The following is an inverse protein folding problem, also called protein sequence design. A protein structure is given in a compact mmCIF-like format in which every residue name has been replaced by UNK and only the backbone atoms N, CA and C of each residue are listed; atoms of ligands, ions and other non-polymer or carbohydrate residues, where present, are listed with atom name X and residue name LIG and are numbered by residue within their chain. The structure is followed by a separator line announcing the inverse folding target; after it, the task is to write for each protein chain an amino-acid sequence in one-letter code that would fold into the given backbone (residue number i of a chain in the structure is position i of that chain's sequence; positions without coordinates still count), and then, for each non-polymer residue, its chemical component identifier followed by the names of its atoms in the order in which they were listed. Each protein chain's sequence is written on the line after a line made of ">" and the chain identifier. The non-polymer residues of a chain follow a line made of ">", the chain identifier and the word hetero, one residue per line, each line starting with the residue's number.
data_IF_231340211649
#
_entry.id   IF_231340211649
#
_cell.length_a   1.000
_cell.length_b   1.000
_cell.length_c   1.000
_cell.angle_alpha   90.00
_cell.angle_beta   90.00
_cell.angle_gamma   90.00
#
_symmetry.space_group_name_H-M   'P 1'
#
loop_
_entity.id
_entity.type
_entity.pdbx_description
1 polymer ?
#
# COMPACT_ATOMS: atom_id res chain seq x y z
N UNK A 1 -22.82 25.50 -12.74
CA UNK A 1 -24.43 24.87 -12.36
C UNK A 1 -24.59 23.27 -12.77
N UNK A 2 -24.19 22.14 -12.16
CA UNK A 2 -24.47 20.91 -12.41
C UNK A 2 -24.53 20.01 -10.84
N UNK A 3 -25.87 19.93 -10.65
CA UNK A 3 -25.95 18.84 -9.46
C UNK A 3 -25.33 17.79 -9.76
N UNK A 4 -24.36 17.09 -8.90
CA UNK A 4 -23.81 15.71 -9.07
C UNK A 4 -24.71 14.73 -8.06
N UNK A 5 -25.94 14.05 -8.62
CA UNK A 5 -27.03 13.74 -8.11
C UNK A 5 -26.40 12.78 -7.56
N UNK A 6 -25.72 11.82 -7.90
CA UNK A 6 -25.48 10.78 -7.09
C UNK A 6 -24.05 10.37 -7.04
N UNK A 7 -23.68 10.74 -5.26
CA UNK A 7 -22.29 10.44 -4.58
C UNK A 7 -22.66 9.25 -3.52
N UNK A 8 -22.12 7.81 -4.39
CA UNK A 8 -22.06 6.96 -3.27
C UNK A 8 -20.91 6.76 -2.11
N UNK A 9 -21.18 7.50 -1.06
CA UNK A 9 -19.80 7.76 -0.22
C UNK A 9 -19.51 6.29 0.44
N UNK A 10 -18.78 5.63 0.88
CA UNK A 10 -18.73 4.66 1.34
C UNK A 10 -17.39 4.95 2.27
N UNK A 11 -17.94 4.58 3.85
CA UNK A 11 -17.40 4.91 5.17
C UNK A 11 -17.31 4.32 5.97
N UNK A 12 -15.58 4.05 6.59
CA UNK A 12 -16.07 3.04 7.51
C UNK A 12 -14.41 3.33 8.87
N UNK A 13 -14.98 3.24 10.22
CA UNK A 13 -15.07 1.91 11.01
C UNK A 13 -14.88 2.43 12.33
N UNK A 14 -15.72 1.39 12.86
CA UNK A 14 -15.26 1.23 14.49
C UNK A 14 -15.30 0.07 14.58
N UNK A 15 -14.08 -0.80 15.52
CA UNK A 15 -14.08 -2.22 16.37
C UNK A 15 -14.82 -2.32 17.05
N UNK A 16 -15.93 -3.02 17.10
CA UNK A 16 -16.33 -3.66 18.34
C UNK A 16 -15.87 -5.21 18.68
N UNK A 17 -15.84 -5.05 20.06
CA UNK A 17 -15.35 -6.39 20.56
C UNK A 17 -16.37 -7.37 20.52
N UNK A 18 -16.04 -8.58 20.46
CA UNK A 18 -16.60 -9.60 20.37
C UNK A 18 -18.19 -10.12 21.01
N UNK A 19 -19.42 -9.41 20.45
CA UNK A 19 -20.52 -10.31 20.66
C UNK A 19 -21.61 -10.22 19.69
N UNK A 20 -22.25 -10.63 19.31
CA UNK A 20 -23.27 -11.22 18.31
C UNK A 20 -23.96 -9.92 18.39
N UNK A 21 -24.15 -9.76 16.77
CA UNK A 21 -24.67 -8.43 16.12
C UNK A 21 -25.69 -7.01 16.66
N UNK A 22 -25.09 -5.99 16.45
CA UNK A 22 -25.92 -5.19 15.85
C UNK A 22 -26.05 -4.08 14.62
N UNK A 23 -27.54 -4.81 13.58
CA UNK A 23 -27.84 -3.96 12.78
C UNK A 23 -26.49 -2.73 12.14
N UNK A 24 -26.31 -3.20 10.42
CA UNK A 24 -25.72 -2.21 10.05
C UNK A 24 -26.14 -0.60 9.35
N UNK A 25 -27.35 -0.56 9.08
CA UNK A 25 -28.04 0.76 9.09
C UNK A 25 -28.10 1.25 9.94
N UNK A 26 -27.98 1.09 11.23
CA UNK A 26 -27.96 1.83 12.20
C UNK A 26 -26.63 2.19 12.18
N UNK A 27 -25.63 1.71 11.95
CA UNK A 27 -24.52 2.52 11.68
C UNK A 27 -24.17 3.42 10.53
N UNK A 28 -25.13 3.34 9.51
CA UNK A 28 -25.10 3.75 8.17
C UNK A 28 -25.47 5.21 8.60
N UNK A 29 -26.69 4.93 9.27
CA UNK A 29 -28.20 6.12 9.92
C UNK A 29 -26.91 7.22 10.98
N UNK A 30 -26.31 6.54 11.67
CA UNK A 30 -25.52 7.60 12.70
C UNK A 30 -24.08 8.03 12.06
N UNK A 31 -23.50 7.12 10.98
CA UNK A 31 -22.73 8.34 10.03
C UNK A 31 -23.58 9.38 9.48
N UNK A 32 -24.77 9.41 8.63
CA UNK A 32 -25.55 10.17 7.96
C UNK A 32 -25.44 11.41 9.30
N UNK A 33 -25.93 11.14 10.25
CA UNK A 33 -26.30 12.20 11.12
C UNK A 33 -25.09 12.74 11.88
N UNK A 34 -24.17 12.13 11.66
CA UNK A 34 -22.26 12.77 12.06
C UNK A 34 -21.94 13.74 10.57
N UNK A 35 -22.16 13.68 10.27
CA UNK A 35 -21.98 14.58 8.74
C UNK A 35 -22.81 15.35 8.24
N UNK A 36 -24.01 15.50 8.80
CA UNK A 36 -25.18 16.52 9.01
C UNK A 36 -24.65 17.60 10.12
N UNK A 37 -24.37 16.89 11.40
CA UNK A 37 -24.16 17.94 12.15
C UNK A 37 -22.76 18.24 12.22
N UNK A 38 -21.82 17.96 11.77
CA UNK A 38 -20.27 17.95 11.38
C UNK A 38 -19.59 18.97 10.33
N UNK A 39 -20.64 18.64 9.30
CA UNK A 39 -20.30 19.48 7.79
C UNK A 39 -21.64 19.68 7.14
N UNK A 40 -23.01 20.12 7.69
CA UNK A 40 -24.10 20.73 7.22
C UNK A 40 -24.26 19.92 6.03
N UNK A 41 -23.38 18.57 5.52
CA UNK A 41 -24.19 17.91 4.00
C UNK A 41 -25.39 17.10 4.36
N UNK A 42 -25.98 17.51 3.44
CA UNK A 42 -27.79 16.77 3.25
C UNK A 42 -27.63 15.69 2.57
N UNK A 43 -28.88 14.90 2.66
CA UNK A 43 -29.07 13.61 1.68
C UNK A 43 -28.97 14.58 0.36
N UNK A 44 -28.87 15.76 0.32
CA UNK A 44 -29.01 16.03 -1.78
C UNK A 44 -27.75 15.83 -1.74
N UNK A 45 -26.83 15.54 -1.40
CA UNK A 45 -25.16 15.68 -1.85
C UNK A 45 -24.85 14.69 -2.12
N UNK A 46 -25.26 13.33 -1.57
CA UNK A 46 -25.05 11.62 -1.63
C UNK A 46 -26.65 10.80 -1.64
N UNK A 47 -26.36 9.53 -1.96
CA UNK A 47 -27.41 9.21 -2.16
C UNK A 47 -26.89 7.97 -1.30
N UNK A 48 -26.48 7.70 -0.76
CA UNK A 48 -25.95 6.06 0.47
C UNK A 48 -24.88 6.41 0.84
N UNK A 49 -24.82 6.08 2.12
CA UNK A 49 -23.77 6.23 2.93
C UNK A 49 -23.25 4.42 3.09
N UNK A 50 -22.67 4.05 2.76
CA UNK A 50 -22.56 2.52 3.33
C UNK A 50 -21.08 1.72 3.84
N UNK A 51 -21.60 1.39 4.75
CA UNK A 51 -20.47 0.61 5.64
C UNK A 51 -19.30 0.07 5.30
N UNK A 52 -17.96 -0.22 4.76
CA UNK A 52 -16.91 -2.02 4.53
C UNK A 52 -17.78 -2.71 5.45
N UNK A 53 -18.52 -3.47 6.30
CA UNK A 53 -18.95 -4.37 7.05
C UNK A 53 -20.48 -4.48 5.80
N UNK A 54 -20.95 -3.77 5.70
CA UNK A 54 -22.15 -3.47 4.90
C UNK A 54 -21.73 -3.71 3.10
N UNK A 55 -21.29 -3.74 2.97
CA UNK A 55 -20.76 -3.84 1.47
C UNK A 55 -20.15 -4.73 1.61
N UNK A 56 -18.83 -5.49 2.25
CA UNK A 56 -19.14 -6.97 2.35
C UNK A 56 -19.95 -8.31 2.82
N UNK A 57 -21.37 -7.94 3.17
CA UNK A 57 -22.74 -8.97 3.51
C UNK A 57 -23.36 -8.35 2.49
N UNK A 58 -23.88 -7.39 2.48
CA UNK A 58 -24.91 -7.01 1.43
C UNK A 58 -24.83 -7.33 0.03
N UNK A 59 -23.49 -7.18 -0.75
CA UNK A 59 -22.89 -7.17 -2.16
C UNK A 59 -21.55 -8.24 -2.13
N UNK A 60 -21.67 -9.36 -1.37
CA UNK A 60 -21.25 -10.44 -1.63
C UNK A 60 -20.91 -11.09 -3.13
N UNK A 61 -21.95 -11.18 -4.07
CA UNK A 61 -22.30 -11.91 -4.64
C UNK A 61 -21.71 -10.97 -6.37
N UNK A 62 -21.50 -11.51 -7.45
CA UNK A 62 -20.84 -10.89 -8.75
C UNK A 62 -22.24 -10.37 -9.30
N UNK A 63 -23.45 -10.35 -9.21
CA UNK A 63 -24.75 -9.37 -9.60
C UNK A 63 -24.79 -8.34 -8.89
N UNK A 64 -24.39 -8.37 -7.03
CA UNK A 64 -24.89 -7.45 -6.03
C UNK A 64 -23.36 -6.25 -6.75
N UNK A 65 -22.84 -6.55 -6.73
CA UNK A 65 -21.63 -5.66 -7.26
C UNK A 65 -21.84 -5.07 -8.38
N UNK A 66 -21.97 -5.52 -9.73
CA UNK A 66 -22.44 -5.51 -10.80
C UNK A 66 -23.53 -4.70 -10.73
N UNK A 67 -24.49 -4.66 -9.95
CA UNK A 67 -25.66 -3.92 -9.53
C UNK A 67 -25.36 -2.56 -8.70
N UNK A 68 -24.86 -2.61 -7.82
CA UNK A 68 -23.99 -1.73 -7.71
C UNK A 68 -23.43 -0.93 -8.25
N UNK A 69 -22.15 -1.03 -9.09
CA UNK A 69 -21.87 -0.21 -10.34
C UNK A 69 -22.66 0.22 -10.92
N UNK A 70 -24.02 -0.22 -11.49
CA UNK A 70 -24.83 0.33 -12.46
C UNK A 70 -25.38 1.41 -11.84
N UNK A 71 -26.20 1.42 -10.38
CA UNK A 71 -27.06 2.16 -9.59
C UNK A 71 -25.90 3.40 -9.34
N UNK A 72 -25.11 3.65 -9.33
CA UNK A 72 -24.18 5.03 -8.77
C UNK A 72 -23.17 4.87 -9.55
N UNK A 73 -22.74 6.40 -10.33
CA UNK A 73 -22.10 7.09 -11.42
C UNK A 73 -20.42 7.40 -10.47
N UNK A 74 -20.74 8.25 -8.92
CA UNK A 74 -19.01 8.34 -8.46
C UNK A 74 -19.22 7.56 -6.80
N UNK A 75 -17.88 6.67 -6.91
CA UNK A 75 -17.76 6.14 -5.56
C UNK A 75 -16.67 6.90 -4.78
N UNK A 76 -17.08 7.35 -3.72
CA UNK A 76 -16.07 7.95 -2.51
C UNK A 76 -15.57 7.07 -0.98
N UNK A 77 -13.92 6.95 -0.95
CA UNK A 77 -13.84 5.89 0.09
C UNK A 77 -12.83 6.94 0.62
N UNK A 78 -12.68 6.69 2.45
CA UNK A 78 -11.94 6.94 2.97
C UNK A 78 -10.87 6.09 2.52
N UNK A 79 -9.34 7.10 2.63
CA UNK A 79 -7.83 6.53 2.39
C UNK A 79 -7.77 5.38 3.11
N UNK A 80 -7.97 5.21 4.48
CA UNK A 80 -7.66 3.96 5.46
C UNK A 80 -8.55 2.77 4.92
N UNK A 81 -9.69 3.01 4.56
CA UNK A 81 -10.28 1.62 3.93
C UNK A 81 -10.15 1.61 2.13
N UNK A 82 -9.76 2.23 1.56
CA UNK A 82 -9.71 2.12 -0.03
C UNK A 82 -9.31 0.84 -0.24
N UNK A 83 -7.68 0.53 0.21
CA UNK A 83 -7.59 -0.52 -0.30
C UNK A 83 -8.37 -2.28 0.16
N UNK A 84 -9.09 -2.06 1.25
CA UNK A 84 -9.97 -3.21 1.45
C UNK A 84 -10.89 -3.15 0.64
N UNK A 85 -11.42 -1.45 0.14
CA UNK A 85 -12.65 -1.55 -0.53
C UNK A 85 -12.55 -2.10 -1.81
N UNK A 86 -11.55 -0.99 -2.55
CA UNK A 86 -11.30 -1.98 -4.23
C UNK A 86 -10.55 -3.51 -3.92
N UNK A 87 -10.52 -4.07 -2.97
CA UNK A 87 -10.04 -5.02 -2.98
C UNK A 87 -11.30 -6.18 -3.29
N UNK A 88 -12.10 -5.85 -2.71
CA UNK A 88 -13.60 -6.52 -2.54
C UNK A 88 -14.94 -6.35 -3.80
N UNK A 89 -14.35 -5.40 -3.89
CA UNK A 89 -14.76 -4.51 -5.29
C UNK A 89 -14.64 -5.35 -6.62
N UNK A 90 -13.52 -5.49 -6.46
CA UNK A 90 -13.15 -6.18 -7.66
C UNK A 90 -13.32 -6.36 -9.06
N UNK A 91 -12.85 -6.76 -9.91
CA UNK A 91 -13.28 -7.02 -11.34
C UNK A 91 -14.30 -6.08 -12.13
N UNK A 92 -15.35 -6.51 -11.31
CA UNK A 92 -16.49 -5.98 -12.10
C UNK A 92 -16.64 -4.33 -11.82
N UNK A 93 -16.28 -3.59 -10.89
CA UNK A 93 -15.63 -2.10 -11.00
C UNK A 93 -14.78 -1.52 -11.57
N UNK A 94 -13.46 -2.54 -11.89
CA UNK A 94 -12.49 -2.08 -12.91
C UNK A 94 -13.44 -2.32 -14.71
N UNK A 95 -14.29 -3.34 -14.89
CA UNK A 95 -14.95 -3.37 -16.06
C UNK A 95 -15.49 -2.27 -16.26
N UNK A 96 -16.12 -1.50 -15.55
CA UNK A 96 -17.42 -0.43 -15.71
C UNK A 96 -16.24 0.65 -15.50
N UNK A 97 -14.43 0.89 -15.20
CA UNK A 97 -14.06 2.26 -15.03
C UNK A 97 -14.47 2.80 -13.88
N UNK A 98 -15.50 2.36 -13.20
CA UNK A 98 -16.30 3.32 -11.76
C UNK A 98 -15.35 2.78 -10.49
N UNK A 99 -14.06 2.77 -10.56
CA UNK A 99 -13.45 2.54 -9.05
C UNK A 99 -13.80 4.10 -8.25
N UNK A 100 -13.53 3.47 -7.17
CA UNK A 100 -13.52 4.31 -6.16
C UNK A 100 -12.31 5.34 -5.97
N UNK A 101 -13.06 6.95 -5.84
CA UNK A 101 -11.66 7.30 -5.40
C UNK A 101 -11.62 7.50 -3.65
N UNK A 102 -10.27 7.77 -3.36
CA UNK A 102 -9.98 8.79 -2.17
C UNK A 102 -9.81 9.85 -1.71
N UNK A 103 -10.81 10.00 -1.17
CA UNK A 103 -10.74 11.03 0.38
C UNK A 103 -9.94 11.18 1.64
N UNK A 104 -9.95 12.03 1.87
CA UNK A 104 -9.45 12.23 3.85
C UNK A 104 -10.81 12.48 4.49
N UNK A 105 -10.92 12.07 5.77
CA UNK A 105 -12.05 12.39 6.20
C UNK A 105 -11.05 13.33 7.59
N UNK A 106 -10.88 14.52 6.94
CA UNK A 106 -10.66 15.74 7.51
C UNK A 106 -11.53 17.04 7.75
N UNK A 107 -12.04 17.91 8.55
CA UNK A 107 -12.63 18.96 8.98
C UNK A 107 -11.89 20.01 8.36
N UNK A 108 -11.81 20.78 7.18
CA UNK A 108 -13.83 20.91 6.88
C UNK A 108 -13.88 19.80 4.74
N UNK A 109 -14.98 19.10 5.47
CA UNK A 109 -15.31 17.45 5.04
C UNK A 109 -15.74 18.18 3.29
N UNK A 110 -16.65 18.88 2.75
CA UNK A 110 -17.07 19.42 1.84
C UNK A 110 -15.85 19.52 0.82
N UNK A 111 -15.05 20.49 1.47
CA UNK A 111 -13.12 20.64 0.65
C UNK A 111 -12.56 19.53 -0.04
N UNK A 112 -12.37 18.29 1.34
CA UNK A 112 -12.22 17.34 0.90
C UNK A 112 -12.96 16.51 -0.35
N UNK A 113 -14.17 16.48 -0.15
CA UNK A 113 -14.77 15.99 -0.76
C UNK A 113 -14.91 16.38 -2.37
N UNK A 114 -15.09 17.57 -2.78
CA UNK A 114 -14.96 18.69 -3.76
C UNK A 114 -13.34 18.73 -4.86
N UNK A 115 -12.25 18.52 -3.51
CA UNK A 115 -10.81 18.04 -4.10
C UNK A 115 -10.72 16.84 -4.49
N UNK A 116 -11.50 15.73 -3.58
CA UNK A 116 -11.55 14.51 -4.23
C UNK A 116 -12.20 14.46 -5.69
N UNK A 117 -13.15 14.85 -5.77
CA UNK A 117 -14.09 14.70 -7.32
C UNK A 117 -13.16 15.43 -8.39
N UNK A 118 -12.69 16.45 -8.01
CA UNK A 118 -11.85 17.42 -8.60
C UNK A 118 -10.36 16.65 -9.19
N UNK A 119 -9.49 15.80 -8.57
CA UNK A 119 -8.62 14.71 -8.78
C UNK A 119 -8.54 13.65 -9.50
N UNK A 120 -7.70 13.73 -10.65
CA UNK A 120 -7.91 12.54 -11.62
C UNK A 120 -6.56 11.89 -10.61
N UNK A 121 -6.78 10.06 -10.91
CA UNK A 121 -5.42 9.40 -10.31
C UNK A 121 -5.12 8.51 -11.45
N UNK A 122 -3.56 8.76 -11.17
CA UNK A 122 -3.08 7.87 -12.16
C UNK A 122 -2.48 6.67 -11.60
N UNK A 123 -2.92 5.35 -11.44
CA UNK A 123 -2.71 4.40 -11.05
C UNK A 123 -1.29 3.59 -11.52
N UNK A 124 -0.28 3.38 -10.49
CA UNK A 124 0.93 2.93 -11.29
C UNK A 124 0.79 1.59 -10.96
N UNK A 125 0.99 0.43 -11.60
CA UNK A 125 0.87 -0.94 -11.53
C UNK A 125 2.20 -1.63 -10.85
N UNK A 126 2.40 -2.52 -10.38
CA UNK A 126 3.73 -3.11 -9.79
C UNK A 126 4.04 -3.93 -11.66
N UNK A 127 4.91 -3.71 -12.42
CA UNK A 127 5.60 -3.82 -13.32
C UNK A 127 4.95 -3.50 -14.64
N UNK A 128 4.31 -2.37 -14.75
CA UNK A 128 3.73 -1.70 -15.54
C UNK A 128 4.24 -0.50 -16.05
N UNK A 129 5.29 -1.20 -17.40
CA UNK A 129 5.82 0.13 -18.65
C UNK A 129 5.18 0.96 -18.82
N UNK A 130 3.62 0.80 -19.25
CA UNK A 130 2.76 1.33 -19.53
C UNK A 130 1.56 1.79 -18.85
N UNK A 131 1.14 3.21 -18.60
CA UNK A 131 -0.39 3.81 -17.74
C UNK A 131 -0.59 4.60 -18.84
N UNK A 132 -2.43 4.85 -18.78
CA UNK A 132 -2.86 5.88 -19.26
C UNK A 132 -3.69 6.61 -17.77
N UNK A 133 -3.85 8.17 -18.15
CA UNK A 133 -4.68 9.14 -17.46
C UNK A 133 -5.52 9.11 -18.53
N UNK A 134 -6.93 9.94 -17.79
CA UNK A 134 -8.06 10.37 -18.43
C UNK A 134 -8.00 12.15 -18.08
N UNK A 135 -7.52 12.49 -18.99
CA UNK A 135 -7.79 14.24 -18.85
C UNK A 135 -9.07 14.96 -18.78
N UNK A 136 -9.95 14.41 -19.74
CA UNK A 136 -11.07 15.15 -19.55
C UNK A 136 -11.79 14.49 -21.22
N UNK A 137 -13.26 15.40 -21.27
CA UNK A 137 -14.23 14.98 -22.44
C UNK A 137 -13.60 15.65 -23.80
N UNK A 138 -14.41 15.57 -24.94
CA UNK A 138 -14.17 16.20 -26.35
C UNK A 138 -15.63 17.15 -25.88
N UNK A 139 -16.23 17.18 -25.07
CA UNK A 139 -17.29 17.90 -24.96
C UNK A 139 -16.90 19.71 -24.39
N UNK A 140 -15.65 19.83 -23.45
CA UNK A 140 -14.95 20.91 -22.56
C UNK A 140 -14.15 21.21 -23.87
N UNK A 141 -14.11 22.95 -23.31
CA UNK A 141 -13.84 23.87 -23.77
C UNK A 141 -12.29 23.44 -24.10
N UNK A 142 -11.03 23.80 -25.41
CA UNK A 142 -9.83 23.97 -25.46
C UNK A 142 -9.32 23.97 -24.49
N UNK A 143 -9.33 25.26 -23.87
CA UNK A 143 -8.35 26.13 -22.81
C UNK A 143 -8.31 25.02 -21.45
N UNK A 144 -9.40 24.52 -21.08
CA UNK A 144 -9.67 23.57 -19.85
C UNK A 144 -8.72 22.60 -20.28
N UNK A 145 -9.08 21.72 -21.46
CA UNK A 145 -8.04 20.78 -21.52
C UNK A 145 -6.76 21.01 -21.31
N UNK A 146 -6.37 21.59 -22.08
CA UNK A 146 -4.78 22.53 -22.28
C UNK A 146 -4.27 22.45 -20.84
N UNK A 147 -5.14 23.23 -20.11
CA UNK A 147 -4.87 23.56 -18.61
C UNK A 147 -4.68 22.43 -17.68
N UNK A 148 -5.66 21.20 -18.23
CA UNK A 148 -5.48 19.84 -16.97
C UNK A 148 -4.58 19.25 -17.85
N UNK A 149 -4.04 19.34 -19.44
CA UNK A 149 -2.86 18.28 -19.86
C UNK A 149 -1.66 19.04 -18.83
N UNK A 150 -1.13 20.21 -19.10
CA UNK A 150 0.04 20.64 -18.49
C UNK A 150 -0.07 20.07 -17.20
N UNK A 151 -1.42 20.27 -15.98
CA UNK A 151 -1.18 20.13 -14.60
C UNK A 151 -0.71 18.54 -14.64
N UNK A 152 -0.59 17.81 -15.72
CA UNK A 152 -1.57 16.51 -15.10
C UNK A 152 0.35 15.93 -15.86
N UNK A 153 0.61 16.58 -16.88
CA UNK A 153 1.84 16.29 -16.97
C UNK A 153 3.41 16.60 -16.02
N UNK A 154 2.97 18.06 -15.47
CA UNK A 154 3.69 18.59 -14.06
C UNK A 154 3.72 17.33 -13.02
N UNK A 155 2.23 16.72 -12.70
CA UNK A 155 2.07 16.16 -11.72
C UNK A 155 2.87 14.77 -12.08
N UNK A 156 2.54 14.28 -13.13
CA UNK A 156 3.60 13.07 -13.55
C UNK A 156 4.88 13.27 -13.33
N UNK A 157 5.89 14.06 -13.59
CA UNK A 157 6.86 14.28 -13.95
C UNK A 157 7.76 14.60 -12.19
N UNK A 158 6.78 15.36 -11.19
CA UNK A 158 6.80 15.70 -10.50
C UNK A 158 7.01 13.92 -9.09
N UNK A 159 6.25 13.16 -9.66
CA UNK A 159 5.44 12.01 -9.29
C UNK A 159 6.32 10.71 -9.17
N UNK A 160 6.95 10.62 -10.51
CA UNK A 160 7.80 9.32 -11.37
C UNK A 160 9.28 9.78 -10.62
N UNK A 161 9.16 8.00 -10.48
CA UNK A 161 10.57 7.73 -9.68
C UNK A 161 11.56 7.69 -10.72
N UNK A 162 12.73 8.42 -10.23
CA UNK A 162 13.80 8.71 -11.79
C UNK A 162 13.11 9.94 -12.44
N UNK A 163 12.59 10.80 -11.91
CA UNK A 163 11.70 12.08 -12.67
C UNK A 163 11.44 11.47 -14.51
N UNK A 164 11.31 12.65 -15.15
CA UNK A 164 11.84 12.74 -16.89
C UNK A 164 12.57 11.61 -17.74
N UNK A 165 13.93 11.05 -16.74
CA UNK A 165 14.74 10.28 -17.68
C UNK A 165 14.54 8.88 -17.37
N UNK A 166 13.32 8.34 -16.55
CA UNK A 166 12.07 7.20 -16.62
C UNK A 166 10.86 7.16 -17.36
N UNK A 167 10.73 8.01 -17.88
CA UNK A 167 9.66 8.24 -18.55
C UNK A 167 10.15 8.19 -20.39
N UNK A 168 9.82 7.31 -21.06
CA UNK A 168 10.19 6.37 -22.20
C UNK A 168 9.66 7.42 -23.23
N UNK A 169 7.91 7.47 -23.19
CA UNK A 169 7.40 8.44 -24.21
C UNK A 169 6.22 8.56 -23.67
N UNK A 170 5.13 9.58 -24.13
CA UNK A 170 4.03 10.25 -23.99
C UNK A 170 3.48 10.63 -24.92
N UNK A 171 2.09 9.84 -24.86
CA UNK A 171 1.22 9.73 -25.86
C UNK A 171 -0.14 10.53 -25.73
N UNK A 172 -0.99 11.03 -26.58
CA UNK A 172 -2.50 11.71 -26.66
C UNK A 172 -2.80 11.04 -27.29
N UNK A 173 -3.61 10.38 -26.87
CA UNK A 173 -5.12 9.67 -27.84
C UNK A 173 -6.90 9.96 -27.38
N UNK A 174 -8.14 10.08 -28.39
CA UNK A 174 -8.94 9.77 -28.00
C UNK A 174 -9.06 8.32 -27.12
N UNK A 175 -10.12 8.05 -26.10
CA UNK A 175 -10.55 6.99 -25.42
C UNK A 175 -11.01 5.85 -26.83
N UNK A 176 -10.17 4.57 -26.61
CA UNK A 176 -10.96 3.86 -27.87
C UNK A 176 -10.32 3.83 -28.97
N UNK A 177 -9.70 4.90 -29.06
CA UNK A 177 -9.50 5.33 -30.92
C UNK A 177 -7.94 5.87 -30.78
N UNK A 178 -7.51 5.17 -32.55
CA UNK A 178 -6.20 4.99 -33.15
C UNK A 178 -6.70 6.62 -34.29
N UNK A 179 -5.59 7.25 -34.68
CA UNK A 179 -3.96 7.33 -34.14
C UNK A 179 -3.92 8.10 -32.85
N UNK A 180 -3.12 7.53 -32.08
CA UNK A 180 -2.17 8.30 -31.10
C UNK A 180 -1.17 9.46 -31.79
N UNK A 181 -1.05 10.62 -30.90
CA UNK A 181 -0.42 11.68 -30.74
C UNK A 181 1.12 11.56 -30.06
N UNK A 182 1.84 11.36 -30.46
CA UNK A 182 3.46 11.54 -29.46
C UNK A 182 3.47 13.07 -29.01
N UNK A 183 3.31 12.92 -27.72
CA UNK A 183 3.92 14.37 -27.11
C UNK A 183 5.31 14.77 -26.82
N UNK A 184 5.62 13.26 -26.07
CA UNK A 184 7.35 13.02 -25.93
C UNK A 184 7.53 11.90 -25.95
N UNK A 185 9.17 11.58 -26.40
CA UNK A 185 10.14 10.43 -27.11
C UNK A 185 11.15 10.53 -26.30
N UNK A 186 11.45 10.16 -25.81
CA UNK A 186 12.98 9.59 -25.22
C UNK A 186 14.14 8.43 -25.91
N UNK A 187 14.55 8.99 -26.94
CA UNK A 187 15.72 8.01 -26.91
C UNK A 187 16.69 7.29 -26.82
N UNK A 188 17.26 8.12 -25.04
CA UNK A 188 18.26 7.52 -23.94
C UNK A 188 17.90 5.70 -24.23
N UNK A 189 19.48 5.16 -22.95
CA UNK A 189 19.17 3.95 -22.94
C UNK A 189 18.74 3.67 -21.50
N UNK A 190 17.90 2.92 -21.41
CA UNK A 190 17.26 2.47 -20.20
C UNK A 190 18.58 1.87 -18.90
N UNK A 191 19.33 1.44 -19.51
CA UNK A 191 20.22 1.11 -18.48
C UNK A 191 21.00 2.74 -17.49
N UNK A 192 20.56 3.66 -18.21
CA UNK A 192 21.70 4.95 -17.77
C UNK A 192 20.07 5.54 -16.17
N UNK A 193 19.23 4.83 -16.57
CA UNK A 193 17.86 5.76 -15.79
C UNK A 193 18.37 4.78 -13.77
N UNK A 194 19.01 5.37 -13.14
CA UNK A 194 19.34 4.67 -11.58
C UNK A 194 18.44 5.56 -11.03
N UNK A 195 17.66 4.44 -10.81
CA UNK A 195 16.64 4.60 -9.75
C UNK A 195 17.01 4.24 -8.22
N UNK A 196 16.86 5.39 -7.52
CA UNK A 196 16.46 5.19 -5.94
C UNK A 196 15.75 3.95 -5.10
N UNK A 197 16.75 3.02 -4.91
CA UNK A 197 15.80 1.62 -3.99
C UNK A 197 14.19 2.34 -2.93
N UNK A 198 13.70 2.21 -3.18
CA UNK A 198 12.88 2.43 -2.04
C UNK A 198 13.37 2.12 -0.87
N UNK A 199 13.17 3.15 0.33
CA UNK A 199 13.99 2.34 1.39
C UNK A 199 12.45 1.30 1.81
N UNK A 200 12.97 0.17 2.81
CA UNK A 200 12.17 -0.72 3.04
C UNK A 200 11.62 0.00 4.39
N UNK A 201 10.05 0.12 4.27
CA UNK A 201 9.59 0.98 5.81
C UNK A 201 9.44 -0.02 6.40
N UNK A 202 9.92 -0.78 7.89
CA UNK A 202 10.19 -1.75 8.64
C UNK A 202 9.37 -0.91 9.62
N UNK A 203 8.08 -1.90 9.45
CA UNK A 203 6.98 -1.04 11.22
C UNK A 203 8.18 -1.50 12.23
N UNK A 204 8.02 0.12 13.02
CA UNK A 204 9.05 -0.19 14.18
C UNK A 204 7.93 -1.14 14.83
N UNK A 205 8.01 -2.28 14.92
CA UNK A 205 7.62 -3.34 15.73
C UNK A 205 8.01 -2.98 17.13
N UNK A 206 6.59 -1.77 17.97
CA UNK A 206 7.13 -2.11 19.49
C UNK A 206 7.32 -3.26 20.36
N UNK A 207 8.79 -3.50 20.65
CA UNK A 207 8.92 -4.41 21.61
C UNK A 207 8.64 -4.30 22.78
N UNK A 208 8.29 -5.25 23.47
CA UNK A 208 7.61 -5.76 24.86
C UNK A 208 8.83 -5.94 25.75
N UNK A 209 9.51 -5.85 26.32
CA UNK A 209 10.89 -6.18 27.25
C UNK A 209 9.92 -6.65 28.63
N UNK A 210 10.11 -7.86 29.30
CA UNK A 210 9.91 -7.88 30.15
C UNK A 210 10.58 -8.85 30.84
N UNK A 211 10.82 -9.23 32.41
CA UNK A 211 11.57 -9.84 32.99
C UNK A 211 10.90 -10.84 33.13
N UNK A 212 11.66 -12.25 32.73
CA UNK A 212 10.87 -13.84 33.07
C UNK A 212 11.68 -14.48 34.07
N UNK A 213 10.83 -14.85 35.12
CA UNK A 213 11.18 -15.73 36.23
C UNK A 213 12.27 -16.85 35.76
N UNK A 214 11.72 -17.44 34.79
CA UNK A 214 12.33 -18.88 34.18
C UNK A 214 13.57 -19.17 33.58
N UNK A 215 14.55 -17.31 33.57
CA UNK A 215 15.30 -17.16 32.79
C UNK A 215 16.83 -17.02 33.93
N UNK A 216 18.14 -17.21 33.76
CA UNK A 216 18.64 -16.62 34.56
C UNK A 216 18.73 -15.09 34.57
N UNK A 217 19.86 -14.58 35.81
CA UNK A 217 19.89 -13.12 35.70
C UNK A 217 20.69 -12.89 35.02
N UNK A 218 20.73 -11.17 33.97
CA UNK A 218 20.92 -10.62 33.43
C UNK A 218 20.40 -11.35 31.86
N UNK A 219 19.25 -12.04 31.76
CA UNK A 219 18.37 -12.12 30.40
C UNK A 219 16.96 -11.82 30.53
N UNK A 220 16.48 -10.85 29.55
CA UNK A 220 15.15 -10.07 29.46
C UNK A 220 14.66 -10.96 28.09
N UNK A 221 13.17 -11.56 28.11
CA UNK A 221 12.36 -11.30 27.20
C UNK A 221 11.82 -10.33 26.70
N UNK A 222 11.99 -10.17 25.44
CA UNK A 222 11.62 -9.79 24.19
C UNK A 222 9.87 -10.37 23.71
N UNK A 223 9.21 -9.98 23.38
CA UNK A 223 7.92 -10.42 23.07
C UNK A 223 7.55 -9.64 22.03
N UNK A 224 7.34 -9.90 20.83
CA UNK A 224 6.90 -9.48 19.48
C UNK A 224 5.42 -9.69 19.39
N UNK A 225 4.78 -8.89 18.70
CA UNK A 225 3.24 -8.40 18.55
C UNK A 225 2.98 -10.06 17.13
N UNK A 226 3.45 -10.89 16.80
CA UNK A 226 3.32 -11.99 16.33
C UNK A 226 3.94 -12.89 17.25
N UNK A 227 3.87 -12.94 18.33
CA UNK A 227 4.33 -14.18 19.51
C UNK A 227 5.46 -14.83 19.46
N UNK A 228 6.14 -14.54 18.54
CA UNK A 228 7.81 -14.76 18.65
C UNK A 228 8.37 -13.87 19.34
N UNK A 229 9.19 -15.11 20.71
CA UNK A 229 10.03 -15.04 21.65
C UNK A 229 11.38 -14.38 21.45
N UNK A 230 12.09 -13.63 21.87
CA UNK A 230 13.96 -13.83 22.07
C UNK A 230 14.59 -13.42 23.37
N UNK A 231 15.29 -13.68 23.40
CA UNK A 231 15.90 -13.44 25.02
C UNK A 231 17.21 -12.51 24.32
N UNK A 232 17.29 -11.44 25.03
CA UNK A 232 18.07 -10.80 25.44
C UNK A 232 19.06 -10.31 26.53
N UNK A 233 20.06 -9.99 26.14
CA UNK A 233 20.73 -9.42 27.28
C UNK A 233 20.78 -8.28 27.95
N UNK A 234 20.61 -8.30 29.28
CA UNK A 234 20.26 -6.74 29.95
C UNK A 234 21.16 -5.69 29.61
N UNK A 235 22.60 -6.11 29.97
CA UNK A 235 23.09 -4.89 29.47
C UNK A 235 23.69 -4.45 28.13
N UNK A 236 23.53 -5.47 27.05
CA UNK A 236 23.67 -4.83 25.68
C UNK A 236 22.51 -4.70 24.48
N UNK A 237 21.03 -5.22 25.31
CA UNK A 237 20.10 -5.28 24.37
C UNK A 237 20.24 -5.95 23.04
N UNK A 238 21.45 -6.79 23.21
CA UNK A 238 21.66 -7.75 22.04
C UNK A 238 20.85 -9.28 22.01
N UNK A 239 20.14 -9.57 21.21
CA UNK A 239 19.19 -10.93 21.08
C UNK A 239 20.44 -11.86 21.02
N UNK A 240 19.97 -12.35 22.29
CA UNK A 240 20.89 -13.87 22.26
C UNK A 240 20.20 -15.60 21.90
N UNK A 241 20.91 -16.11 21.72
CA UNK A 241 20.18 -17.96 21.64
C UNK A 241 20.34 -18.41 22.97
N UNK A 242 19.00 -19.09 22.90
CA UNK A 242 18.96 -19.54 24.54
C UNK A 242 17.59 -20.30 24.42
N UNK A 243 17.77 -21.67 24.79
CA UNK A 243 18.65 -22.50 25.72
C UNK A 243 20.18 -23.13 24.48
N UNK A 244 21.23 -22.81 24.55
CA UNK A 244 21.93 -23.82 24.09
C UNK A 244 22.96 -24.77 24.77
N UNK A 245 23.49 -25.96 24.14
CA UNK A 245 24.05 -27.01 24.48
C UNK A 245 25.01 -26.34 25.84
N UNK A 246 25.68 -25.58 26.09
CA UNK A 246 26.55 -25.43 26.95
C UNK A 246 26.00 -24.21 28.39
N UNK A 247 24.79 -23.72 28.08
CA UNK A 247 23.89 -23.74 29.22
C UNK A 247 23.02 -24.86 29.74
N UNK A 248 23.17 -24.53 31.18
CA UNK A 248 23.04 -25.86 32.32
C UNK A 248 21.32 -25.80 32.29
N UNK A 249 21.51 -27.14 32.16
CA UNK A 249 19.92 -27.76 31.48
C UNK A 249 19.54 -28.63 32.69
N UNK A 250 18.47 -29.05 33.60
CA UNK A 250 18.15 -29.86 34.63
C UNK A 250 17.73 -31.11 33.65
N UNK A 251 17.03 -32.06 33.76
CA UNK A 251 16.34 -33.34 33.64
C UNK A 251 15.13 -33.47 33.59
N UNK A 252 14.79 -33.05 33.83
CA UNK A 252 13.17 -32.22 34.40
C UNK A 252 12.75 -30.84 33.66
N UNK A 253 13.61 -30.17 32.81
CA UNK A 253 13.18 -29.00 31.91
C UNK A 253 13.12 -29.25 30.47
N UNK A 254 11.45 -29.36 30.43
CA UNK A 254 10.88 -29.67 28.47
C UNK A 254 11.77 -28.75 27.59
N UNK A 255 12.63 -27.89 27.92
CA UNK A 255 13.23 -27.27 26.81
C UNK A 255 14.52 -27.90 26.40
N UNK A 256 14.34 -28.37 25.18
CA UNK A 256 15.71 -29.22 24.74
C UNK A 256 16.31 -28.55 24.45
N UNK A 257 17.97 -28.25 25.07
CA UNK A 257 19.08 -28.30 24.56
C UNK A 257 19.25 -28.21 22.86
N UNK A 258 18.62 -27.64 22.20
CA UNK A 258 18.48 -28.38 20.25
C UNK A 258 19.20 -27.18 19.29
N UNK A 259 20.30 -26.14 19.75
CA UNK A 259 20.91 -25.20 18.99
C UNK A 259 22.40 -25.29 19.13
N UNK A 260 23.56 -25.99 18.33
CA UNK A 260 24.80 -25.38 18.46
C UNK A 260 25.19 -24.31 18.25
N UNK A 261 25.68 -23.73 18.76
CA UNK A 261 26.35 -22.05 18.56
C UNK A 261 27.11 -22.11 17.16
N UNK A 262 27.98 -22.70 17.67
CA UNK A 262 29.37 -23.46 16.43
C UNK A 262 28.80 -23.67 15.03
N UNK A 263 27.33 -24.18 14.84
CA UNK A 263 26.94 -25.18 13.81
C UNK A 263 26.17 -23.86 13.34
N UNK A 264 25.47 -23.25 14.03
CA UNK A 264 24.91 -21.79 13.88
C UNK A 264 25.77 -20.90 12.78
N UNK A 265 26.94 -20.51 13.85
CA UNK A 265 27.93 -19.78 12.62
C UNK A 265 28.08 -20.30 11.34
N UNK A 266 28.43 -21.53 11.37
CA UNK A 266 28.84 -22.00 10.55
C UNK A 266 28.13 -21.86 9.46
N UNK A 267 26.61 -22.19 9.28
CA UNK A 267 25.26 -21.75 8.85
C UNK A 267 24.85 -20.18 7.96
N UNK A 268 25.54 -19.39 9.12
CA UNK A 268 25.72 -18.34 8.78
C UNK A 268 26.43 -17.53 7.46
N UNK A 269 27.84 -18.56 7.73
CA UNK A 269 29.00 -18.02 7.07
C UNK A 269 29.12 -18.31 5.99
N UNK A 270 28.54 -19.74 5.71
CA UNK A 270 27.72 -20.03 4.50
C UNK A 270 27.24 -19.20 3.47
N UNK A 271 26.00 -18.78 4.33
CA UNK A 271 24.93 -18.16 3.48
C UNK A 271 25.34 -16.83 3.00
N UNK A 272 26.47 -15.97 3.88
CA UNK A 272 27.23 -14.62 4.01
C UNK A 272 28.09 -15.08 2.83
N UNK A 273 28.74 -16.15 2.28
CA UNK A 273 29.72 -16.45 1.21
C UNK A 273 28.82 -16.67 -0.17
N UNK A 274 27.79 -17.00 -0.05
CA UNK A 274 26.38 -17.35 -1.43
C UNK A 274 25.78 -16.36 -1.11
N UNK A 275 25.36 -15.31 -0.37
CA UNK A 275 25.37 -13.78 -0.90
C UNK A 275 25.87 -13.27 -1.61
N UNK A 276 27.38 -13.11 -1.36
CA UNK A 276 28.60 -12.49 -1.63
C UNK A 276 28.73 -12.92 -2.91
N UNK A 277 28.84 -14.68 -3.25
CA UNK A 277 28.92 -14.50 -4.56
C UNK A 277 27.79 -14.47 -5.82
N UNK A 278 26.77 -14.66 -5.15
CA UNK A 278 25.30 -13.77 -5.94
C UNK A 278 25.50 -12.22 -6.20
N UNK A 279 26.11 -11.56 -5.25
CA UNK A 279 26.49 -10.15 -5.67
C UNK A 279 27.31 -10.08 -6.66
N UNK A 280 28.48 -10.79 -6.93
CA UNK A 280 29.34 -10.66 -7.68
C UNK A 280 29.09 -10.74 -8.88
N UNK A 281 29.01 -12.15 -9.13
CA UNK A 281 28.03 -12.83 -10.38
C UNK A 281 26.68 -12.03 -11.09
N UNK A 282 25.79 -10.68 -10.25
CA UNK A 282 24.77 -10.09 -10.46
C UNK A 282 26.12 -8.73 -11.00
N UNK A 283 26.96 -8.47 -10.60
CA UNK A 283 27.60 -7.61 -10.94
C UNK A 283 28.85 -7.72 -12.41
N UNK A 284 28.96 -8.82 -12.64
CA UNK A 284 29.66 -9.05 -13.93
C UNK A 284 28.57 -9.30 -15.02
N UNK A 285 27.31 -9.62 -14.64
CA UNK A 285 26.06 -9.58 -15.62
C UNK A 285 25.71 -8.18 -15.82
N UNK A 286 25.97 -6.99 -14.76
CA UNK A 286 25.58 -5.86 -15.22
C UNK A 286 27.04 -5.00 -16.00
N UNK A 287 27.87 -5.61 -16.19
CA UNK A 287 29.09 -5.10 -16.87
C UNK A 287 29.93 -4.28 -15.81
N UNK A 288 29.74 -4.11 -15.27
CA UNK A 288 30.95 -3.57 -13.79
C UNK A 288 32.10 -4.70 -14.01
N UNK A 289 33.06 -3.41 -14.20
CA UNK A 289 34.71 -4.49 -14.42
C UNK A 289 34.70 -4.86 -13.19
N UNK A 290 34.58 -5.84 -12.83
CA UNK A 290 35.60 -6.47 -11.47
C UNK A 290 36.98 -6.62 -12.33
N UNK A 291 37.64 -5.56 -11.43
CA UNK A 291 39.22 -5.48 -11.21
C UNK A 291 39.50 -6.77 -10.37
N UNK A 292 39.95 -7.89 -10.69
CA UNK A 292 40.52 -9.24 -10.19
C UNK A 292 42.20 -8.65 -9.69
N UNK A 293 42.02 -8.44 -8.40
CA UNK A 293 43.29 -8.46 -7.92
C UNK A 293 43.86 -9.96 -7.77
N UNK A 294 45.05 -10.19 -8.21
CA UNK A 294 45.54 -11.29 -8.29
C UNK A 294 46.60 -11.14 -7.02
N UNK A 295 45.96 -12.01 -5.31
CA UNK A 295 47.06 -12.11 -4.49
C UNK A 295 48.54 -12.77 -5.18
N UNK A 296 49.38 -11.71 -4.80
CA UNK A 296 50.66 -12.74 -5.33
C UNK A 296 50.91 -14.01 -4.20
N UNK A 297 51.84 -15.03 -4.91
CA UNK A 297 51.95 -16.45 -4.04
C UNK A 297 52.92 -15.95 -2.81
#
# INVERSE_FOLDING_TARGET
>A
MGNVSHVGIVDLYHLIIITRDPDVDKQARQWAEKIEKDHGLTNQHYSKILTKRQLEREYHTFTQRRALATTYDLFLVDVRVGKAVRSFLGKEFYKVHKEPLDFNYSKPLVTAIEKSVKTVVLKLQRYATRVHVSLGHLGQPLSDLASNFDAVVDAVLSSCPGGLSNIRSMYVQPVGSSPSLPVYVDNGMASEVKLEKPTKRRRSMEQVTDECSTLPDGLKLVVRKNGKLRVVKEDTGHTILYPTVHDEWEERDGLKPTADPAKLKRKHAIKKKRAQKRLRLKKIKSGEVVTVRHEAK
#
